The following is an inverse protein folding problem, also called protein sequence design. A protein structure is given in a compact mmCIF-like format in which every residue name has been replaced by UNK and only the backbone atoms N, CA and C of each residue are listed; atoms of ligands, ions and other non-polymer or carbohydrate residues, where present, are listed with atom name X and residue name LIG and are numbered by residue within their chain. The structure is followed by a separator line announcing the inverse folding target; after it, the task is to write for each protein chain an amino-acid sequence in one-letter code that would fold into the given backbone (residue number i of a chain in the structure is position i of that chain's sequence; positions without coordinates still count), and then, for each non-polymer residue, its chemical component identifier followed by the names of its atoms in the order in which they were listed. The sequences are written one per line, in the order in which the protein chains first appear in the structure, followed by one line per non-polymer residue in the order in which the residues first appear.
data_IF_725259298139
#
_entry.id   IF_725259298139
#
_cell.length_a   1.000
_cell.length_b   1.000
_cell.length_c   1.000
_cell.angle_alpha   90.00
_cell.angle_beta   90.00
_cell.angle_gamma   90.00
#
_symmetry.space_group_name_H-M   'P 1'
#
loop_
_entity.id
_entity.type
_entity.pdbx_description
1 polymer ?
#
# COMPACT_ATOMS: atom_id res chain seq x y z
N UNK A 1 4.32 -12.07 -6.30
CA UNK A 1 3.77 -12.67 -4.64
C UNK A 1 2.93 -11.06 -4.31
N UNK A 2 1.46 -11.04 -4.16
CA UNK A 2 0.67 -10.60 -3.04
C UNK A 2 1.70 -10.17 -1.89
N UNK A 3 1.39 -8.89 -1.18
CA UNK A 3 1.96 -8.47 0.26
C UNK A 3 1.13 -9.55 1.02
N UNK A 4 2.24 -10.36 1.40
CA UNK A 4 1.92 -11.23 2.48
C UNK A 4 2.43 -10.30 3.78
N UNK A 5 0.75 -9.92 4.64
CA UNK A 5 1.22 -8.95 5.52
C UNK A 5 1.68 -10.09 6.63
N UNK A 6 2.92 -9.90 7.31
CA UNK A 6 3.43 -10.06 8.15
C UNK A 6 2.86 -10.09 9.67
N UNK A 7 1.64 -10.59 10.30
CA UNK A 7 0.66 -9.78 11.52
C UNK A 7 1.89 -9.59 12.45
N UNK A 8 1.59 -8.64 13.15
CA UNK A 8 3.24 -8.36 14.13
C UNK A 8 2.31 -9.01 15.67
N UNK A 9 1.07 -8.91 15.67
CA UNK A 9 0.42 -10.09 16.77
C UNK A 9 -0.60 -10.88 16.20
N UNK A 10 -0.58 -11.83 16.48
CA UNK A 10 -2.26 -13.36 16.32
C UNK A 10 -3.09 -13.11 16.96
N UNK A 11 -4.06 -12.84 16.72
CA UNK A 11 -5.52 -12.62 17.51
C UNK A 11 -6.51 -13.50 17.13
N UNK A 12 -7.06 -14.19 17.39
CA UNK A 12 -8.71 -15.21 16.95
C UNK A 12 -9.47 -14.53 18.07
N UNK A 13 -10.53 -13.63 17.18
CA UNK A 13 -11.75 -13.24 17.64
C UNK A 13 -12.84 -13.15 16.96
N UNK A 14 -13.87 -13.32 16.95
CA UNK A 14 -15.05 -13.85 16.41
C UNK A 14 -16.23 -12.23 16.00
N UNK A 15 -16.35 -11.30 16.97
CA UNK A 15 -17.04 -10.20 17.27
C UNK A 15 -16.12 -9.29 17.73
N UNK A 16 -16.79 -8.06 18.16
CA UNK A 16 -15.49 -6.92 18.32
C UNK A 16 -16.17 -7.26 19.81
N UNK A 17 -17.41 -7.38 20.85
CA UNK A 17 -17.61 -7.33 22.43
C UNK A 17 -15.83 -8.45 22.66
N UNK A 18 -15.48 -9.34 22.19
CA UNK A 18 -14.71 -10.08 22.43
C UNK A 18 -13.06 -9.34 22.74
N UNK A 19 -13.13 -8.84 21.68
CA UNK A 19 -11.78 -7.47 21.76
C UNK A 19 -11.96 -6.53 22.81
N UNK A 20 -12.78 -5.63 22.74
CA UNK A 20 -13.55 -5.06 24.27
C UNK A 20 -13.25 -5.63 25.46
N UNK A 21 -13.68 -6.80 25.81
CA UNK A 21 -13.39 -7.44 27.09
C UNK A 21 -12.24 -7.95 26.90
N UNK A 22 -11.57 -8.32 26.67
CA UNK A 22 -10.20 -8.50 26.26
C UNK A 22 -8.99 -7.38 25.86
N UNK A 23 -9.28 -6.14 26.12
CA UNK A 23 -8.62 -5.40 25.70
C UNK A 23 -7.14 -5.21 26.22
N UNK A 24 -7.25 -5.54 27.78
CA UNK A 24 -6.04 -5.19 28.62
C UNK A 24 -5.06 -6.52 28.29
N UNK A 25 -5.26 -7.57 27.53
CA UNK A 25 -4.58 -8.97 27.47
C UNK A 25 -4.10 -8.39 25.67
N UNK A 26 -4.93 -7.91 25.17
CA UNK A 26 -4.55 -7.38 23.39
C UNK A 26 -3.34 -6.07 24.20
N UNK A 27 -3.45 -5.18 24.60
CA UNK A 27 -3.11 -4.30 24.87
C UNK A 27 -1.20 -4.49 25.52
N UNK A 28 -1.45 -6.05 26.71
CA UNK A 28 -0.29 -5.86 27.36
C UNK A 28 0.72 -6.92 26.02
N UNK A 29 0.08 -7.79 25.17
CA UNK A 29 0.77 -8.65 24.17
C UNK A 29 1.24 -7.51 22.89
N UNK A 30 0.63 -6.57 22.79
CA UNK A 30 1.39 -5.55 21.43
C UNK A 30 2.26 -4.62 22.22
N UNK A 31 2.27 -4.40 23.50
CA UNK A 31 3.62 -3.48 24.39
C UNK A 31 4.68 -4.69 24.58
N UNK A 32 4.28 -5.68 24.82
CA UNK A 32 4.94 -6.60 25.06
C UNK A 32 6.51 -7.51 23.54
N UNK A 33 5.55 -7.57 22.90
CA UNK A 33 6.12 -7.29 21.73
C UNK A 33 7.01 -6.93 21.02
N UNK A 34 6.17 -5.11 21.39
CA UNK A 34 7.16 -4.03 20.65
C UNK A 34 8.42 -3.95 22.04
N UNK A 35 8.35 -4.32 23.17
CA UNK A 35 9.22 -4.04 24.36
C UNK A 35 10.44 -5.16 23.75
N UNK A 36 10.08 -6.25 23.20
CA UNK A 36 11.16 -7.29 22.83
C UNK A 36 11.55 -7.20 21.81
N UNK A 37 11.18 -6.59 20.46
CA UNK A 37 11.47 -6.05 19.23
C UNK A 37 12.68 -5.03 19.37
N UNK A 38 12.75 -3.77 20.49
CA UNK A 38 12.98 -2.60 21.19
C UNK A 38 14.58 -3.40 21.60
N UNK A 39 14.88 -4.52 22.36
CA UNK A 39 15.88 -5.18 22.91
C UNK A 39 17.02 -5.27 21.83
N UNK A 40 17.92 -4.41 22.07
CA UNK A 40 19.40 -3.95 21.23
C UNK A 40 18.74 -2.87 19.60
N UNK A 41 17.73 -2.21 19.71
CA UNK A 41 17.86 -1.52 18.20
C UNK A 41 17.25 -0.52 19.30
N UNK A 42 17.80 0.94 18.84
CA UNK A 42 16.63 2.47 19.00
C UNK A 42 15.63 2.45 18.44
N UNK A 43 15.28 3.29 18.92
CA UNK A 43 13.75 3.16 18.75
C UNK A 43 13.17 3.58 17.08
N UNK A 44 14.30 4.64 16.64
CA UNK A 44 14.34 4.57 15.04
C UNK A 44 14.27 3.58 14.27
N UNK A 45 15.32 2.30 14.28
CA UNK A 45 15.99 1.01 13.58
C UNK A 45 14.54 0.30 14.10
N UNK A 46 14.24 0.35 15.34
CA UNK A 46 13.09 -0.49 15.59
C UNK A 46 11.99 -0.21 14.35
N UNK A 47 11.28 0.96 14.54
CA UNK A 47 10.32 1.36 13.55
C UNK A 47 10.48 1.73 12.24
N UNK A 48 11.68 1.98 11.53
CA UNK A 48 12.20 1.35 10.24
C UNK A 48 11.79 0.35 9.62
N UNK A 49 12.58 -0.46 10.82
CA UNK A 49 12.67 -1.95 10.46
C UNK A 49 10.74 -3.00 10.46
N UNK A 50 10.26 -2.27 11.10
CA UNK A 50 8.85 -2.43 11.67
C UNK A 50 7.84 -2.40 10.23
N UNK A 51 8.35 -0.95 9.79
CA UNK A 51 7.51 -0.35 8.58
C UNK A 51 7.93 -1.06 7.06
N UNK A 52 9.51 -1.31 6.99
CA UNK A 52 10.31 -1.96 5.83
C UNK A 52 9.37 -3.08 5.57
N UNK A 53 9.40 -4.00 7.07
CA UNK A 53 8.92 -5.01 6.88
C UNK A 53 7.48 -5.52 5.75
N UNK A 54 6.71 -4.41 6.17
CA UNK A 54 5.45 -4.04 5.25
C UNK A 54 5.63 -3.70 3.66
N UNK A 55 6.90 -3.13 3.31
CA UNK A 55 7.16 -2.29 2.01
C UNK A 55 7.80 -3.56 1.23
N UNK A 56 7.18 -3.29 -0.25
CA UNK A 56 7.93 -3.81 -1.43
C UNK A 56 7.68 -2.71 -2.20
N UNK A 57 8.80 -3.23 -3.27
CA UNK A 57 9.06 -2.78 -4.49
C UNK A 57 9.71 -3.05 -5.80
N UNK A 58 8.74 -3.10 -7.05
CA UNK A 58 8.81 -3.70 -8.68
C UNK A 58 9.45 -2.27 -9.60
N UNK A 59 10.53 -2.73 -9.60
CA UNK A 59 11.24 -2.05 -10.73
C UNK A 59 11.22 -2.46 -12.23
N UNK A 60 10.62 -2.09 -13.46
CA UNK A 60 10.73 -2.17 -14.73
C UNK A 60 11.86 -1.06 -15.72
N UNK A 61 12.64 -1.54 -16.44
CA UNK A 61 13.14 -0.48 -17.24
C UNK A 61 13.28 -0.95 -18.88
N UNK A 62 13.36 0.40 -19.40
CA UNK A 62 14.15 -0.02 -20.88
C UNK A 62 15.13 1.07 -20.66
N UNK A 63 15.97 0.47 -22.12
CA UNK A 63 17.20 1.72 -22.10
C UNK A 63 16.90 3.27 -22.18
N UNK A 64 15.49 3.30 -22.18
CA UNK A 64 15.26 4.77 -22.18
C UNK A 64 14.23 5.56 -21.12
N UNK A 65 13.82 4.58 -20.37
CA UNK A 65 13.16 4.93 -19.30
C UNK A 65 13.04 3.77 -18.24
N UNK A 66 12.95 4.38 -16.66
CA UNK A 66 13.05 3.67 -15.58
C UNK A 66 10.76 3.63 -14.86
N UNK A 67 10.64 2.74 -14.29
CA UNK A 67 9.08 3.09 -13.41
C UNK A 67 9.72 1.92 -12.50
N UNK A 68 8.81 2.36 -11.16
CA UNK A 68 8.65 2.06 -10.59
C UNK A 68 7.75 1.57 -9.43
N UNK A 69 7.18 0.67 -9.16
CA UNK A 69 5.58 0.38 -8.10
C UNK A 69 6.40 -0.06 -6.70
N UNK A 70 5.82 1.22 -5.99
CA UNK A 70 5.65 0.88 -4.46
C UNK A 70 4.55 0.28 -3.61
N UNK A 71 4.59 -0.76 -2.99
CA UNK A 71 3.32 -1.61 -2.37
C UNK A 71 3.81 -1.68 -0.69
N UNK A 72 2.59 -1.22 0.27
CA UNK A 72 2.98 -1.42 1.47
C UNK A 72 1.90 -1.27 2.24
N UNK A 73 1.77 -1.32 3.47
CA UNK A 73 1.05 -0.84 4.80
C UNK A 73 1.63 0.45 5.06
N UNK A 74 0.82 1.15 4.97
CA UNK A 74 1.27 3.07 6.14
C UNK A 74 0.44 3.56 6.67
N UNK A 75 0.87 4.13 7.66
CA UNK A 75 -0.29 5.22 8.48
C UNK A 75 -0.97 5.51 7.79
N UNK A 76 -2.40 5.59 8.56
CA UNK A 76 -3.32 6.16 7.23
C UNK A 76 -3.45 7.91 7.04
N UNK A 77 -2.70 8.37 8.38
CA UNK A 77 -2.87 10.03 8.68
C UNK A 77 -1.78 10.10 7.81
N UNK A 78 -0.79 9.65 7.01
CA UNK A 78 0.23 10.52 5.85
C UNK A 78 -0.76 10.65 4.34
N UNK A 79 -1.74 9.40 4.70
CA UNK A 79 -1.93 9.87 2.85
C UNK A 79 -2.57 10.90 2.61
N UNK A 80 -2.82 11.93 2.91
CA UNK A 80 -3.18 13.38 2.71
C UNK A 80 -1.65 13.78 2.28
N UNK A 81 -0.55 13.55 2.84
CA UNK A 81 0.52 13.78 2.31
C UNK A 81 0.77 13.07 1.29
N UNK A 82 0.98 11.71 0.65
CA UNK A 82 0.84 10.95 -0.26
C UNK A 82 0.46 11.73 -1.55
N UNK A 83 -0.97 12.50 -1.51
CA UNK A 83 -1.85 12.94 -2.57
C UNK A 83 -1.06 13.88 -2.99
N UNK A 84 -0.05 14.70 -2.38
CA UNK A 84 0.26 16.02 -2.90
C UNK A 84 1.45 15.60 -3.98
N UNK A 85 1.75 14.48 -3.97
CA UNK A 85 2.51 14.10 -5.21
C UNK A 85 1.35 13.70 -6.82
N UNK A 86 1.38 14.72 -6.76
CA UNK A 86 0.14 14.48 -8.29
C UNK A 86 1.19 13.67 -9.36
N UNK A 87 2.20 13.61 -9.73
CA UNK A 87 2.94 12.92 -10.43
C UNK A 87 3.26 11.69 -10.31
N UNK A 88 2.72 11.44 -9.10
CA UNK A 88 2.53 9.34 -8.81
C UNK A 88 0.98 8.94 -8.88
N UNK A 89 0.95 7.71 -9.56
CA UNK A 89 -0.13 7.41 -9.89
C UNK A 89 -0.18 6.42 -8.46
N UNK A 90 -1.51 6.09 -7.54
CA UNK A 90 -1.97 6.00 -6.44
C UNK A 90 -2.85 4.93 -6.27
N UNK A 91 -3.43 3.80 -5.75
CA UNK A 91 -4.04 3.54 -4.98
C UNK A 91 -4.18 3.15 -3.50
N UNK A 92 -5.12 3.36 -2.78
CA UNK A 92 -5.05 3.12 -1.70
C UNK A 92 -6.35 2.65 -0.66
N UNK A 93 -6.72 2.01 0.04
CA UNK A 93 -7.59 1.39 0.64
C UNK A 93 -9.00 2.31 1.18
N UNK A 94 -9.87 2.25 1.13
CA UNK A 94 -11.01 2.87 1.22
C UNK A 94 -11.73 2.28 3.00
N UNK A 95 -11.44 3.49 3.84
CA UNK A 95 -12.41 3.17 5.10
C UNK A 95 -13.76 2.71 4.34
N UNK A 96 -14.46 3.04 3.78
CA UNK A 96 -15.95 2.36 3.44
C UNK A 96 -16.43 1.62 3.15
N UNK A 97 -15.08 0.97 2.32
CA UNK A 97 -15.32 -0.89 1.71
C UNK A 97 -15.19 -1.60 2.55
N UNK A 98 -14.21 -1.63 3.39
CA UNK A 98 -13.44 -2.06 5.10
C UNK A 98 -14.62 -2.61 5.74
N UNK A 99 -14.66 -3.98 6.08
CA UNK A 99 -15.72 -4.22 7.32
C UNK A 99 -14.92 -3.81 8.31
N UNK A 100 -16.09 -3.34 9.07
CA UNK A 100 -15.53 -2.46 10.82
C UNK A 100 -14.92 -3.54 11.64
N UNK A 101 -15.52 -4.66 11.84
CA UNK A 101 -15.04 -6.13 12.27
C UNK A 101 -13.05 -5.93 11.94
N UNK A 102 -13.42 -6.43 10.87
CA UNK A 102 -11.87 -7.03 10.41
C UNK A 102 -10.99 -5.59 10.32
N UNK A 103 -11.99 -4.40 9.73
CA UNK A 103 -10.17 -3.28 10.50
C UNK A 103 -9.79 -3.28 11.66
N UNK A 104 -10.69 -3.65 12.33
CA UNK A 104 -10.33 -3.46 13.98
C UNK A 104 -9.43 -4.77 14.01
N UNK A 105 -9.61 -5.67 13.71
CA UNK A 105 -8.77 -6.97 13.47
C UNK A 105 -7.01 -6.52 12.51
N UNK A 106 -7.38 -5.87 12.19
CA UNK A 106 -6.07 -5.66 11.35
C UNK A 106 -4.97 -4.33 12.03
N UNK A 107 -5.94 -3.78 12.91
CA UNK A 107 -4.96 -2.55 14.03
C UNK A 107 -4.26 -3.62 14.61
N UNK A 108 -5.33 -4.32 15.74
CA UNK A 108 -4.42 -5.21 16.55
C UNK A 108 -3.72 -6.04 16.36
N UNK A 109 -3.85 -6.73 14.97
CA UNK A 109 -2.77 -7.86 14.48
C UNK A 109 -1.28 -6.82 14.12
N UNK A 110 -1.81 -6.08 13.34
CA UNK A 110 -0.39 -4.80 12.88
C UNK A 110 -0.83 -3.66 13.13
N UNK A 111 -0.41 -2.79 14.54
CA UNK A 111 -0.57 -1.60 14.75
C UNK A 111 0.05 -0.52 14.14
N UNK A 112 -0.81 0.46 14.30
CA UNK A 112 0.25 1.60 13.73
C UNK A 112 1.10 1.99 14.87
N UNK A 113 2.61 1.99 14.46
CA UNK A 113 3.44 2.49 15.76
C UNK A 113 3.77 3.74 15.00
N UNK A 114 3.48 5.42 16.02
CA UNK A 114 4.00 6.16 16.07
C UNK A 114 5.01 6.81 16.05
N UNK A 115 5.59 7.66 15.33
CA UNK A 115 7.06 8.47 15.51
C UNK A 115 6.74 9.52 16.69
N UNK A 116 6.37 9.00 17.86
CA UNK A 116 6.54 10.48 19.16
C UNK A 116 7.32 10.89 18.89
N UNK A 117 7.06 12.28 19.04
CA UNK A 117 8.17 13.44 19.14
C UNK A 117 7.80 14.53 20.50
N UNK A 118 9.08 14.89 20.59
CA UNK A 118 8.85 16.20 21.78
C UNK A 118 8.50 17.09 21.32
N UNK A 119 7.92 17.92 22.58
CA UNK A 119 7.16 18.90 22.26
C UNK A 119 8.29 20.60 21.66
N UNK A 120 8.29 20.66 20.75
CA UNK A 120 9.19 21.83 20.52
C UNK A 120 8.84 23.31 19.50
N UNK A 121 9.12 24.28 19.70
CA UNK A 121 8.62 25.78 18.91
C UNK A 121 9.33 25.03 17.33
N UNK A 122 8.07 25.47 16.28
CA UNK A 122 8.57 24.95 14.50
C UNK A 122 7.65 24.15 14.56
N UNK A 123 7.68 23.10 13.12
CA UNK A 123 6.98 22.38 12.60
C UNK A 123 7.21 20.68 12.89
N UNK A 124 8.60 20.84 13.72
CA UNK A 124 9.09 19.10 14.04
C UNK A 124 9.66 19.07 15.61
N UNK A 125 9.46 18.33 16.08
CA UNK A 125 9.96 17.61 17.60
C UNK A 125 11.11 16.74 17.03
N UNK A 126 12.25 16.43 18.00
CA UNK A 126 12.71 15.44 17.99
C UNK A 126 11.97 14.11 18.56
N UNK A 127 12.47 13.20 18.22
CA UNK A 127 12.27 11.81 18.22
C UNK A 127 12.24 11.22 19.83
N UNK A 128 11.32 10.91 20.08
CA UNK A 128 11.05 9.46 21.47
C UNK A 128 12.16 8.73 21.19
N UNK A 129 13.17 9.05 21.10
CA UNK A 129 14.15 7.84 20.93
C UNK A 129 14.81 7.25 22.38
N UNK A 130 14.55 7.46 23.20
CA UNK A 130 14.41 6.54 24.30
C UNK A 130 13.15 5.57 25.09
N UNK A 131 13.72 4.21 25.25
CA UNK A 131 12.95 3.12 25.36
C UNK A 131 11.73 3.19 26.26
N UNK A 132 11.86 3.41 27.05
CA UNK A 132 11.07 3.31 28.23
C UNK A 132 9.65 4.49 28.23
N UNK A 133 10.39 6.01 27.85
CA UNK A 133 9.65 7.01 27.15
C UNK A 133 8.40 6.86 25.94
N UNK A 134 9.18 5.90 24.61
CA UNK A 134 8.59 5.35 23.92
C UNK A 134 7.57 4.17 24.19
N UNK A 135 7.62 3.49 25.03
CA UNK A 135 6.69 2.30 25.25
C UNK A 135 5.50 3.09 26.28
N UNK A 136 5.80 4.01 27.29
CA UNK A 136 4.84 5.05 27.60
C UNK A 136 4.33 5.89 26.87
N UNK A 137 4.48 6.28 25.67
CA UNK A 137 3.63 7.05 24.92
C UNK A 137 2.49 6.12 24.19
N UNK A 138 3.60 4.85 23.50
CA UNK A 138 2.64 3.69 22.97
C UNK A 138 1.46 3.36 23.56
N UNK A 139 1.85 3.04 25.03
CA UNK A 139 0.91 2.55 26.12
C UNK A 139 -0.21 3.66 26.11
N UNK A 140 -0.83 4.96 26.46
CA UNK A 140 -1.16 5.75 26.57
C UNK A 140 -1.82 6.06 24.73
N UNK A 141 -1.51 5.83 23.77
CA UNK A 141 -1.71 5.82 22.45
C UNK A 141 -2.61 4.32 22.06
N UNK A 142 -2.36 3.16 22.46
CA UNK A 142 -3.44 2.22 22.83
C UNK A 142 -4.50 2.33 23.48
N UNK A 143 -4.15 2.85 24.55
CA UNK A 143 -5.37 2.76 26.01
C UNK A 143 -6.06 4.19 24.50
N UNK A 144 -6.38 4.99 24.00
CA UNK A 144 -7.16 5.85 23.17
C UNK A 144 -7.63 5.49 22.23
N UNK A 145 -7.01 4.20 21.88
CA UNK A 145 -7.52 3.18 20.53
C UNK A 145 -8.78 2.41 21.50
N UNK A 146 -8.78 1.75 22.59
CA UNK A 146 -9.55 1.34 23.35
C UNK A 146 -10.56 2.32 23.90
N UNK A 147 -10.57 3.44 23.99
CA UNK A 147 -11.42 4.66 24.45
C UNK A 147 -12.61 4.89 23.15
N UNK A 148 -11.71 4.94 22.35
CA UNK A 148 -12.64 5.09 20.92
C UNK A 148 -13.15 3.64 20.86
N UNK A 149 -12.77 2.92 20.96
CA UNK A 149 -13.89 1.57 20.35
C UNK A 149 -15.07 1.12 21.84
N UNK A 150 -14.92 1.30 22.75
CA UNK A 150 -15.48 1.74 23.97
C UNK A 150 -16.84 2.64 23.41
N UNK A 151 -16.48 3.69 22.72
CA UNK A 151 -17.41 4.79 22.73
C UNK A 151 -18.50 4.22 21.72
N UNK A 152 -17.89 3.67 20.48
CA UNK A 152 -18.25 2.84 19.14
C UNK A 152 -19.19 1.70 19.95
N UNK A 153 -18.87 1.29 20.97
CA UNK A 153 -19.71 0.08 21.41
C UNK A 153 -21.39 0.60 21.66
N UNK A 154 -21.60 1.81 22.35
CA UNK A 154 -22.44 2.72 22.87
C UNK A 154 -23.17 2.90 21.48
N UNK A 155 -22.59 3.24 20.64
CA UNK A 155 -22.98 3.81 19.09
C UNK A 155 -23.66 2.67 17.60
N UNK A 156 -23.79 1.51 18.22
CA UNK A 156 -23.70 0.58 16.99
C UNK A 156 -24.66 0.41 15.85
N UNK A 157 -25.83 1.91 15.93
CA UNK A 157 -26.80 1.76 15.10
C UNK A 157 -26.26 2.39 13.75
N UNK A 158 -24.76 2.91 13.71
CA UNK A 158 -24.12 4.72 13.08
C UNK A 158 -23.27 3.22 12.14
N UNK A 159 -23.78 3.50 10.65
CA UNK A 159 -23.31 3.02 9.35
C UNK A 159 -21.48 3.00 9.57
N UNK A 160 -20.86 1.52 8.98
CA UNK A 160 -19.23 1.14 9.36
C UNK A 160 -18.74 2.16 8.46
N UNK A 161 -19.20 3.00 7.14
CA UNK A 161 -18.56 4.01 6.51
C UNK A 161 -18.09 5.19 7.19
N UNK A 162 -19.21 5.31 8.65
CA UNK A 162 -18.81 6.60 10.03
C UNK A 162 -18.18 5.95 11.22
N UNK A 163 -18.32 4.95 11.82
CA UNK A 163 -17.43 4.15 12.63
C UNK A 163 -16.12 3.65 12.14
N UNK A 164 -16.12 3.72 10.77
CA UNK A 164 -14.84 3.32 10.21
C UNK A 164 -13.89 4.91 10.53
N UNK A 165 -14.06 5.67 10.38
CA UNK A 165 -13.85 7.01 10.46
C UNK A 165 -12.89 7.11 11.97
N UNK A 166 -13.35 7.57 12.88
CA UNK A 166 -13.01 7.26 14.26
C UNK A 166 -12.00 6.64 14.58
N UNK A 167 -11.45 5.57 13.97
CA UNK A 167 -10.47 4.54 14.15
C UNK A 167 -9.63 5.19 13.16
N UNK A 168 -9.25 5.64 11.90
CA UNK A 168 -8.68 6.28 10.82
C UNK A 168 -6.92 6.75 11.41
N UNK A 169 -6.61 7.29 12.39
CA UNK A 169 -5.73 7.46 13.42
C UNK A 169 -4.73 6.14 13.25
N UNK A 170 -5.77 4.80 13.90
CA UNK A 170 -4.74 3.76 13.93
C UNK A 170 -4.54 2.60 13.18
N UNK A 171 -5.03 3.35 12.00
CA UNK A 171 -5.16 2.21 10.63
C UNK A 171 -3.71 2.38 10.05
N UNK A 172 -3.12 1.74 9.38
CA UNK A 172 -2.06 0.76 8.60
C UNK A 172 -2.90 0.73 7.24
N UNK A 173 -2.83 1.40 6.01
CA UNK A 173 -3.56 1.59 5.30
C UNK A 173 -2.31 0.63 4.02
N UNK A 174 -3.02 -0.28 3.22
CA UNK A 174 -2.68 -0.72 1.80
C UNK A 174 -2.37 0.14 0.95
N UNK A 175 -1.82 0.71 0.55
CA UNK A 175 -1.33 1.97 -0.43
C UNK A 175 -0.30 0.70 -1.94
N UNK A 176 -0.61 1.16 -3.51
CA UNK A 176 -0.24 0.91 -4.39
C UNK A 176 0.19 1.86 -5.15
N UNK A 177 1.56 2.65 -5.51
CA UNK A 177 1.82 3.28 -6.19
C UNK A 177 3.15 3.64 -6.73
N UNK A 178 2.87 4.22 -8.35
CA UNK A 178 3.78 4.09 -9.34
C UNK A 178 4.03 5.28 -9.85
N UNK A 179 5.40 5.28 -10.29
CA UNK A 179 5.75 6.40 -10.92
C UNK A 179 7.09 6.27 -11.85
N UNK A 180 7.83 7.39 -12.47
CA UNK A 180 8.98 7.31 -13.27
C UNK A 180 10.42 7.38 -11.97
N UNK A 181 11.21 6.89 -12.45
CA UNK A 181 12.54 7.26 -11.51
C UNK A 181 13.45 8.11 -12.85
N UNK A 182 14.36 8.47 -12.42
CA UNK A 182 15.34 9.10 -13.06
C UNK A 182 15.36 10.25 -14.04
N UNK A 183 14.11 11.14 -13.02
CA UNK A 183 13.61 12.01 -13.95
C UNK A 183 13.62 13.00 -12.81
N UNK A 184 14.53 14.14 -13.01
CA UNK A 184 14.96 15.16 -11.88
C UNK A 184 13.71 16.14 -11.51
N UNK A 185 13.39 16.59 -10.65
CA UNK A 185 12.06 17.07 -10.16
C UNK A 185 10.56 16.43 -10.51
N UNK A 186 10.47 15.14 -10.79
CA UNK A 186 9.18 14.28 -11.22
C UNK A 186 9.09 13.10 -10.26
N UNK A 187 8.04 12.56 -9.99
CA UNK A 187 7.69 11.55 -9.51
C UNK A 187 8.56 10.90 -8.51
N UNK A 188 9.25 9.40 -8.44
CA UNK A 188 10.01 9.17 -7.61
C UNK A 188 11.23 10.08 -7.11
N UNK A 189 11.61 10.66 -7.92
CA UNK A 189 12.60 11.62 -8.04
C UNK A 189 12.61 12.45 -6.86
N UNK A 190 11.29 13.46 -7.02
CA UNK A 190 10.71 14.24 -6.40
C UNK A 190 10.04 14.07 -5.17
N UNK A 191 9.52 12.96 -4.95
CA UNK A 191 9.11 12.24 -3.42
C UNK A 191 10.14 11.61 -2.50
N UNK A 192 11.56 11.28 -3.22
CA UNK A 192 12.71 10.78 -2.50
C UNK A 192 13.47 12.26 -2.32
N UNK A 193 13.71 13.27 -2.80
CA UNK A 193 13.89 14.35 -2.59
C UNK A 193 13.09 15.40 -1.78
N UNK A 194 11.78 15.46 -1.43
CA UNK A 194 11.29 15.93 -0.82
C UNK A 194 10.85 15.32 0.64
N UNK A 195 10.62 14.25 0.60
CA UNK A 195 10.36 13.21 1.94
C UNK A 195 11.53 12.37 2.85
N UNK A 196 12.60 12.38 1.71
CA UNK A 196 14.01 11.43 2.72
C UNK A 196 14.92 12.58 3.10
N UNK A 197 14.19 13.57 3.96
CA UNK A 197 14.50 14.85 4.32
C UNK A 197 14.57 14.60 5.88
N UNK A 198 15.49 15.61 6.75
CA UNK A 198 15.08 15.98 7.91
C UNK A 198 13.92 16.48 8.35
N UNK A 199 13.31 17.54 7.40
CA UNK A 199 12.42 18.29 7.24
C UNK A 199 11.03 17.78 7.42
N UNK A 200 11.01 16.09 6.82
CA UNK A 200 9.79 15.25 6.58
C UNK A 200 9.45 15.11 7.78
N UNK A 201 8.08 14.85 8.21
CA UNK A 201 6.94 13.79 9.39
C UNK A 201 7.93 12.67 8.78
N UNK A 202 8.68 12.01 9.87
CA UNK A 202 8.94 10.85 10.12
C UNK A 202 8.05 9.61 9.53
N UNK A 203 6.94 9.30 9.48
CA UNK A 203 6.01 8.27 8.92
C UNK A 203 6.28 8.47 7.49
N UNK A 204 6.13 9.40 7.10
CA UNK A 204 6.17 9.50 5.02
C UNK A 204 8.05 9.40 4.67
N UNK A 205 8.65 9.72 5.40
CA UNK A 205 10.37 9.69 5.63
C UNK A 205 10.65 8.48 5.24
N UNK A 206 9.97 7.53 6.33
CA UNK A 206 10.34 6.16 6.37
C UNK A 206 10.19 5.36 4.70
N UNK A 207 9.00 5.89 3.94
CA UNK A 207 8.57 5.47 2.82
C UNK A 207 9.70 5.95 1.55
N UNK A 208 9.61 7.49 2.27
CA UNK A 208 11.45 7.74 0.97
C UNK A 208 12.46 7.13 1.31
N UNK A 209 12.93 6.98 2.52
CA UNK A 209 14.11 6.14 2.85
C UNK A 209 14.27 5.07 2.03
N UNK A 210 13.05 4.17 2.42
CA UNK A 210 12.43 2.89 1.65
C UNK A 210 12.85 2.85 -0.20
N UNK A 211 12.13 4.06 -0.51
CA UNK A 211 12.17 3.86 -1.82
C UNK A 211 13.88 4.32 -2.48
N UNK A 212 14.39 5.42 -1.49
CA UNK A 212 15.71 6.07 -1.67
C UNK A 212 16.62 4.51 -1.82
N UNK A 213 16.69 3.76 -1.07
CA UNK A 213 17.69 2.40 -0.93
C UNK A 213 17.23 1.59 -2.20
N UNK A 214 16.06 1.47 -1.93
CA UNK A 214 16.06 0.43 -3.94
C UNK A 214 16.05 1.27 -4.96
N UNK A 215 16.08 2.48 -4.70
CA UNK A 215 16.59 2.49 -6.04
C UNK A 215 18.15 2.90 -6.56
N UNK A 216 18.87 2.57 -5.28
CA UNK A 216 20.17 2.06 -5.50
C UNK A 216 20.72 0.48 -5.53
N UNK A 217 19.75 0.24 -5.40
CA UNK A 217 19.64 -1.78 -5.48
C UNK A 217 19.57 -1.97 -6.78
N UNK A 218 20.65 -2.32 -7.76
CA UNK A 218 19.93 -2.86 -9.54
C UNK A 218 19.61 -4.09 -9.51
N UNK A 219 19.07 -4.72 -8.40
CA UNK A 219 18.50 -6.18 -8.48
C UNK A 219 16.78 -5.42 -8.32
N UNK A 220 16.43 -4.33 -8.16
CA UNK A 220 14.79 -4.00 -8.03
C UNK A 220 14.72 -3.64 -9.60
N UNK A 221 15.38 -3.40 -10.14
CA UNK A 221 14.94 -3.22 -11.95
C UNK A 221 15.13 -4.62 -12.72
N UNK A 222 14.69 -4.74 -14.08
CA UNK A 222 14.06 -6.16 -14.50
C UNK A 222 13.80 -5.33 -15.95
N UNK A 223 14.78 -5.83 -16.63
CA UNK A 223 14.75 -4.94 -18.11
C UNK A 223 13.57 -5.80 -18.88
N UNK A 224 12.29 -4.79 -18.97
CA UNK A 224 11.13 -5.11 -19.86
C UNK A 224 10.18 -3.87 -20.35
N UNK A 225 9.41 -4.28 -21.75
CA UNK A 225 8.80 -2.94 -21.83
C UNK A 225 7.67 -2.90 -21.13
N UNK A 226 6.78 -4.20 -20.98
CA UNK A 226 5.94 -4.31 -19.90
C UNK A 226 5.87 -4.10 -18.12
N UNK A 227 5.73 -2.94 -17.65
CA UNK A 227 5.57 -2.92 -16.28
C UNK A 227 4.32 -3.68 -15.71
N UNK A 228 4.25 -4.80 -15.45
CA UNK A 228 3.18 -5.87 -14.40
C UNK A 228 3.20 -5.82 -13.14
N UNK A 229 3.29 -5.12 -11.47
CA UNK A 229 3.45 -5.19 -10.48
C UNK A 229 2.72 -6.65 -9.99
N UNK A 230 2.90 -7.12 -8.81
CA UNK A 230 2.45 -8.57 -8.45
C UNK A 230 2.87 -9.66 -8.72
N UNK A 231 3.78 -9.50 -9.35
CA UNK A 231 4.50 -10.64 -10.61
C UNK A 231 3.83 -11.93 -11.28
N UNK A 232 3.05 -11.33 -12.23
CA UNK A 232 2.72 -11.97 -13.30
C UNK A 232 4.16 -13.08 -14.21
N UNK A 233 3.37 -13.64 -14.45
CA UNK A 233 4.35 -14.38 -15.33
C UNK A 233 5.90 -15.18 -15.15
N UNK A 234 6.01 -16.55 -14.68
CA UNK A 234 7.43 -16.94 -15.20
C UNK A 234 8.41 -16.33 -15.90
N UNK A 235 9.43 -16.56 -15.82
CA UNK A 235 10.94 -15.78 -16.27
C UNK A 235 11.27 -16.03 -17.90
N UNK A 236 10.06 -16.50 -18.27
CA UNK A 236 10.54 -16.79 -20.09
C UNK A 236 9.21 -16.23 -20.91
N UNK A 237 7.92 -15.22 -20.63
CA UNK A 237 6.75 -15.11 -21.16
C UNK A 237 6.79 -13.84 -22.22
N UNK A 238 5.96 -14.30 -23.16
CA UNK A 238 6.08 -13.05 -23.71
C UNK A 238 5.19 -11.76 -23.46
N UNK A 239 5.54 -10.91 -22.29
CA UNK A 239 4.17 -10.06 -21.67
C UNK A 239 3.89 -8.91 -22.29
N UNK A 240 4.35 -8.49 -23.55
CA UNK A 240 3.88 -7.64 -24.62
C UNK A 240 2.65 -8.52 -24.94
N UNK A 241 2.67 -9.70 -25.57
CA UNK A 241 1.87 -10.02 -26.05
C UNK A 241 0.32 -10.72 -24.78
N UNK A 242 0.86 -11.08 -24.08
CA UNK A 242 0.10 -10.78 -23.32
C UNK A 242 -1.21 -9.86 -22.71
N UNK A 243 -0.16 -8.62 -22.46
CA UNK A 243 -0.77 -7.21 -22.48
C UNK A 243 -1.56 -7.26 -23.66
N UNK A 244 -1.36 -7.28 -25.27
CA UNK A 244 -2.46 -7.21 -26.25
C UNK A 244 -3.41 -7.93 -25.71
N UNK A 245 -3.67 -9.47 -26.11
CA UNK A 245 -4.48 -10.22 -26.18
C UNK A 245 -5.34 -9.98 -25.03
N UNK A 246 -4.82 -9.63 -23.50
CA UNK A 246 -5.71 -9.28 -22.30
C UNK A 246 -6.52 -8.21 -22.47
N UNK A 247 -6.41 -6.94 -23.52
CA UNK A 247 -6.61 -6.04 -24.49
C UNK A 247 -8.24 -6.42 -25.05
N UNK A 248 -7.32 -7.37 -25.87
CA UNK A 248 -8.73 -7.71 -26.82
C UNK A 248 -10.00 -8.51 -25.82
N UNK A 249 -9.35 -9.45 -25.06
CA UNK A 249 -9.84 -9.95 -24.50
C UNK A 249 -11.22 -9.70 -23.32
N UNK A 250 -10.73 -8.46 -22.65
CA UNK A 250 -11.50 -7.47 -21.71
C UNK A 250 -12.50 -7.04 -22.85
N UNK A 251 -12.38 -6.14 -24.44
CA UNK A 251 -12.96 -5.64 -24.61
C UNK A 251 -14.11 -6.40 -25.15
N UNK A 252 -13.81 -7.77 -26.16
CA UNK A 252 -14.58 -8.67 -26.80
C UNK A 252 -14.69 -9.93 -26.71
N UNK A 253 -14.08 -10.60 -25.26
CA UNK A 253 -14.19 -11.69 -24.65
C UNK A 253 -15.73 -11.92 -24.30
N UNK A 254 -16.17 -13.17 -25.35
CA UNK A 254 -17.11 -14.05 -24.07
C UNK A 254 -17.12 -15.44 -23.95
N UNK A 255 -16.23 -15.74 -24.13
CA UNK A 255 -15.62 -17.33 -23.27
C UNK A 255 -14.24 -17.10 -22.55
N UNK A 256 -13.84 -18.03 -21.54
CA UNK A 256 -13.01 -18.15 -20.82
C UNK A 256 -12.03 -18.33 -21.51
N UNK A 257 -10.40 -17.02 -21.23
CA UNK A 257 -9.63 -17.51 -22.06
C UNK A 257 -8.64 -18.60 -21.52
N UNK A 258 -7.27 -18.30 -22.23
CA UNK A 258 -6.47 -19.61 -21.73
C UNK A 258 -5.91 -19.12 -20.11
N UNK A 259 -5.07 -19.99 -19.80
CA UNK A 259 -4.93 -19.46 -18.03
C UNK A 259 -4.06 -18.45 -18.32
N UNK A 260 -2.36 -18.18 -18.83
CA UNK A 260 -1.62 -16.76 -19.15
C UNK A 260 -2.08 -15.86 -19.38
N UNK A 261 -3.01 -15.67 -19.59
CA UNK A 261 -4.24 -14.28 -20.30
C UNK A 261 -5.23 -14.48 -19.13
N UNK A 262 -5.47 -15.06 -18.29
CA UNK A 262 -6.36 -15.14 -16.73
C UNK A 262 -5.39 -14.74 -16.21
N UNK A 263 -4.17 -15.11 -15.55
CA UNK A 263 -3.26 -15.31 -14.86
C UNK A 263 -2.68 -13.45 -14.94
N UNK A 264 -2.78 -12.99 -16.27
CA UNK A 264 -2.41 -11.84 -16.84
C UNK A 264 -3.57 -10.57 -15.93
N UNK A 265 -4.95 -11.24 -16.44
CA UNK A 265 -5.77 -10.05 -16.03
C UNK A 265 -5.76 -10.28 -14.36
N UNK A 266 -5.60 -11.46 -13.57
CA UNK A 266 -5.73 -11.50 -12.23
C UNK A 266 -4.64 -10.31 -11.39
N UNK A 267 -4.00 -9.61 -12.39
CA UNK A 267 -3.35 -8.40 -11.33
C UNK A 267 -4.18 -7.03 -11.00
N UNK A 268 -5.00 -7.11 -11.76
CA UNK A 268 -5.91 -5.91 -11.88
C UNK A 268 -6.72 -6.43 -10.48
N UNK A 269 -7.08 -7.91 -10.05
CA UNK A 269 -8.10 -7.87 -8.86
C UNK A 269 -6.61 -8.18 -7.57
N UNK A 270 -5.53 -8.58 -7.97
CA UNK A 270 -4.30 -8.22 -6.81
C UNK A 270 -4.41 -7.28 -6.77
N UNK A 271 -4.16 -6.11 -7.34
CA UNK A 271 -3.87 -4.68 -7.50
C UNK A 271 -5.47 -4.28 -6.71
N UNK A 272 -6.35 -4.67 -6.98
CA UNK A 272 -7.91 -4.13 -5.79
C UNK A 272 -7.29 -4.59 -4.84
N UNK A 273 -7.29 -6.13 -4.38
CA UNK A 273 -6.97 -6.68 -3.10
C UNK A 273 -5.95 -5.66 -2.45
N UNK A 274 -5.22 -5.31 -2.42
CA UNK A 274 -4.15 -4.92 -1.86
C UNK A 274 -5.17 -3.37 -1.36
N UNK A 275 -6.09 -2.93 -1.77
CA UNK A 275 -6.31 -1.71 -1.94
C UNK A 275 -8.05 -2.15 -0.71
N UNK A 276 -8.46 -3.66 -0.58
CA UNK A 276 -9.37 -4.01 0.12
C UNK A 276 -8.58 -4.75 1.21
N UNK A 277 -7.24 -4.55 1.48
CA UNK A 277 -7.11 -5.46 2.59
C UNK A 277 -7.42 -6.98 2.75
N UNK A 278 -7.77 -8.05 1.95
CA UNK A 278 -7.91 -9.17 1.89
C UNK A 278 -6.90 -10.21 1.35
N UNK A 279 -6.75 -11.31 2.01
CA UNK A 279 -5.76 -12.13 1.82
C UNK A 279 -5.55 -12.59 0.20
N UNK A 280 -4.54 -12.98 0.45
CA UNK A 280 -3.95 -13.40 -1.15
C UNK A 280 -4.92 -14.58 -1.42
N UNK A 281 -5.66 -14.55 -2.85
CA UNK A 281 -6.85 -15.42 -3.37
C UNK A 281 -5.83 -16.19 -4.45
N UNK A 282 -7.12 -17.33 -4.95
CA UNK A 282 -6.29 -17.67 -6.45
C UNK A 282 -6.59 -17.07 -7.72
N UNK A 283 -5.37 -17.28 -8.58
CA UNK A 283 -5.90 -16.45 -9.41
C UNK A 283 -7.22 -16.27 -10.22
N UNK A 284 -8.24 -17.03 -10.32
CA UNK A 284 -9.25 -17.27 -10.65
C UNK A 284 -10.69 -16.39 -10.13
N UNK A 285 -10.33 -16.49 -8.52
CA UNK A 285 -11.03 -14.95 -8.02
C UNK A 285 -10.48 -13.94 -8.04
N UNK A 286 -9.28 -13.50 -8.18
CA UNK A 286 -8.54 -12.45 -8.63
C UNK A 286 -8.81 -11.65 -10.12
N UNK A 287 -9.20 -12.98 -11.10
CA UNK A 287 -9.20 -12.76 -12.35
C UNK A 287 -11.34 -12.34 -12.28
N UNK A 288 -11.86 -13.18 -11.40
CA UNK A 288 -13.24 -12.42 -11.72
C UNK A 288 -13.17 -11.36 -10.88
N UNK A 289 -12.41 -10.68 -9.86
CA UNK A 289 -12.90 -9.20 -9.65
C UNK A 289 -12.06 -8.61 -10.55
N UNK A 290 -11.06 -8.68 -11.71
CA UNK A 290 -10.77 -7.83 -12.39
C UNK A 290 -11.67 -7.38 -13.26
N UNK A 291 -12.39 -8.84 -14.01
CA UNK A 291 -13.42 -8.53 -15.03
C UNK A 291 -14.58 -7.88 -13.92
N UNK A 292 -14.92 -7.63 -12.60
CA UNK A 292 -16.51 -6.91 -12.48
C UNK A 292 -15.82 -5.53 -12.20
N UNK A 293 -14.78 -5.06 -12.16
CA UNK A 293 -13.73 -3.68 -11.75
C UNK A 293 -13.96 -3.47 -13.34
N UNK A 294 -13.55 -4.04 -14.43
CA UNK A 294 -13.13 -2.87 -15.74
C UNK A 294 -15.47 -2.86 -15.49
N UNK A 295 -16.09 -4.13 -15.90
CA UNK A 295 -17.16 -3.74 -16.32
C UNK A 295 -17.94 -2.56 -15.55
N UNK A 296 -17.53 -2.01 -13.96
CA UNK A 296 -18.19 -1.45 -13.17
C UNK A 296 -16.96 -0.10 -13.12
N UNK A 297 -16.46 -0.09 -14.32
CA UNK A 297 -15.65 1.06 -14.67
C UNK A 297 -14.50 1.51 -13.64
N UNK A 298 -14.50 0.87 -12.43
CA UNK A 298 -13.35 1.03 -11.26
C UNK A 298 -12.50 1.33 -11.82
N UNK A 299 -11.82 1.98 -12.47
CA UNK A 299 -10.53 1.68 -13.13
C UNK A 299 -9.23 1.77 -12.76
N UNK A 300 -9.33 2.35 -11.29
CA UNK A 300 -7.76 2.93 -10.38
C UNK A 300 -6.84 1.56 -10.46
N UNK A 301 -7.44 0.11 -10.05
CA UNK A 301 -6.28 -0.93 -10.59
C UNK A 301 -5.60 -1.11 -11.63
N UNK A 302 -6.11 -0.66 -12.56
CA UNK A 302 -5.30 -1.10 -14.44
C UNK A 302 -4.95 0.28 -14.63
N UNK A 303 -4.59 1.04 -12.97
CA UNK A 303 -3.27 2.19 -13.39
C UNK A 303 -2.36 1.50 -13.51
N UNK A 304 -1.88 0.62 -12.95
CA UNK A 304 -0.30 0.61 -12.65
C UNK A 304 0.27 -0.55 -13.36
N UNK A 305 -0.68 -1.13 -14.40
CA UNK A 305 0.02 -2.08 -15.37
C UNK A 305 0.15 -1.29 -16.89
N UNK A 306 1.49 -1.35 -17.04
CA UNK A 306 2.32 -0.54 -18.08
C UNK A 306 2.54 -1.18 -19.45
N UNK A 307 2.60 -0.14 -20.10
CA UNK A 307 3.84 -0.68 -21.36
C UNK A 307 4.43 0.48 -22.32
N UNK A 308 5.68 0.23 -22.45
CA UNK A 308 6.56 1.25 -22.92
C UNK A 308 6.45 1.65 -24.21
N UNK A 309 5.96 2.51 -24.72
CA UNK A 309 5.60 3.32 -26.37
C UNK A 309 6.58 4.24 -26.82
N UNK A 310 7.51 4.98 -25.59
CA UNK A 310 7.92 6.20 -26.66
C UNK A 310 8.73 7.23 -25.43
N UNK A 311 9.80 7.33 -25.67
CA UNK A 311 10.95 8.16 -24.53
C UNK A 311 10.26 9.39 -24.44
N UNK A 312 9.50 10.04 -25.40
CA UNK A 312 9.58 11.61 -24.81
C UNK A 312 8.07 11.98 -24.64
N UNK A 313 7.39 10.90 -24.79
CA UNK A 313 6.10 11.42 -24.75
C UNK A 313 5.51 11.06 -23.13
N UNK A 314 4.61 11.72 -22.79
CA UNK A 314 3.90 11.55 -21.59
C UNK A 314 2.53 10.97 -21.67
N UNK A 315 1.89 9.74 -21.15
CA UNK A 315 0.83 9.45 -21.44
C UNK A 315 0.22 9.36 -20.05
N UNK A 316 -0.89 10.60 -19.53
CA UNK A 316 -1.05 11.44 -18.53
C UNK A 316 0.09 11.51 -17.43
N UNK A 317 -0.10 11.18 -16.35
CA UNK A 317 1.45 11.45 -15.47
C UNK A 317 2.73 10.53 -15.78
N UNK A 318 2.19 9.44 -16.17
CA UNK A 318 3.74 9.04 -16.63
C UNK A 318 4.22 9.18 -18.09
N UNK A 319 5.50 9.54 -18.01
CA UNK A 319 6.40 9.81 -19.23
C UNK A 319 6.92 8.24 -19.58
N UNK A 320 6.51 8.19 -21.07
CA UNK A 320 7.12 6.79 -22.05
C UNK A 320 5.96 5.62 -21.92
N UNK A 321 5.38 5.60 -20.68
CA UNK A 321 4.62 4.22 -20.32
C UNK A 321 2.96 4.74 -20.99
N UNK A 322 2.04 4.06 -21.42
CA UNK A 322 0.95 3.83 -21.65
C UNK A 322 0.76 3.23 -20.21
N UNK A 323 -0.46 3.46 -19.89
CA UNK A 323 -0.97 2.48 -18.33
C UNK A 323 -2.44 1.86 -18.82
N UNK A 324 -2.48 0.77 -18.78
CA UNK A 324 -3.66 0.21 -19.02
C UNK A 324 -4.77 0.50 -19.05
N UNK A 325 -5.23 1.42 -18.02
CA UNK A 325 -6.39 2.06 -17.79
C UNK A 325 -6.38 3.50 -18.80
N UNK A 326 -5.21 3.63 -19.42
CA UNK A 326 -5.41 5.10 -20.40
C UNK A 326 -5.54 4.29 -21.92
N UNK A 327 -5.12 3.04 -22.10
CA UNK A 327 -5.61 2.02 -23.51
C UNK A 327 -7.21 2.18 -23.89
N UNK A 328 -7.23 1.55 -22.84
CA UNK A 328 -9.23 1.18 -21.87
C UNK A 328 -10.00 2.60 -22.52
N UNK A 329 -9.29 3.56 -21.44
CA UNK A 329 -10.36 4.81 -21.80
C UNK A 329 -10.28 5.69 -23.26
N UNK A 330 -9.33 5.81 -23.88
CA UNK A 330 -8.59 6.42 -24.89
C UNK A 330 -8.58 5.44 -26.57
N UNK A 331 -8.92 4.25 -26.24
CA UNK A 331 -8.82 3.19 -26.95
C UNK A 331 -10.30 3.17 -27.73
N UNK A 332 -11.44 4.21 -27.63
CA UNK A 332 -12.47 4.38 -27.86
C UNK A 332 -12.85 4.76 -29.63
N UNK A 333 -11.82 4.51 -30.60
CA UNK A 333 -12.09 4.75 -31.96
C UNK A 333 -10.46 3.64 -32.02
N UNK A 334 -11.58 2.48 -32.98
CA UNK A 334 -11.26 1.43 -34.04
C UNK A 334 -12.35 1.34 -34.27
#
# INVERSE_FOLDING_TARGET
MLLQVNKFCHFHYNNINEIIDDKKNIADTILNRVSEELNNKSVKEFLYSYYYNNFRVEGSYTDDIKVLTFVGLVPKIILAQINTHRTLSKNAASSRAVPFFKNIMNIIENPYLPFFTKNKKGMQGDLVDDRDEYLTCLEKHISLFFQVLDFIKENTDWHKQNINRYVEPFVLVPVVITGNVGISGYAWDQFVYLRASEAAQNEIGVIASFVKNCLQDNKTFVKRRVHAPMNIAGKNEDLETLFNDAIFYLKNGHLKPDYRIMQFISVFGSIARVSTMTSAKSIEEDYNLALRLYKEQHMSPFEHVLIYKSKNKFFSNIKGYMSYRYILENDKKV
#
